data_IF_891089734075
#
_entry.id   IF_891089734075
#
_cell.length_a   1.000
_cell.length_b   1.000
_cell.length_c   1.000
_cell.angle_alpha   90.00
_cell.angle_beta   90.00
_cell.angle_gamma   90.00
#
_symmetry.space_group_name_H-M   'P 1'
#
loop_
_entity.id
_entity.type
_entity.pdbx_description
1 polymer ?
#
# COMPACT_ATOMS: atom_id res chain seq x y z
N UNK A 1 35.48 -11.40 -17.41
CA UNK A 1 34.59 -11.23 -16.74
C UNK A 1 33.35 -10.88 -16.95
N UNK A 2 31.79 -11.02 -17.64
CA UNK A 2 30.82 -11.19 -17.74
C UNK A 2 30.09 -10.56 -16.69
N UNK A 3 30.00 -9.25 -15.88
CA UNK A 3 28.87 -9.26 -14.86
C UNK A 3 27.91 -9.75 -14.87
N UNK A 4 26.71 -10.59 -15.08
CA UNK A 4 25.67 -10.89 -15.53
C UNK A 4 24.86 -9.74 -14.41
N UNK A 5 24.47 -9.06 -14.71
CA UNK A 5 23.21 -7.93 -13.87
C UNK A 5 22.34 -8.37 -13.85
N UNK A 6 22.12 -9.55 -12.99
CA UNK A 6 21.03 -10.68 -12.54
C UNK A 6 20.12 -9.38 -11.90
N UNK A 7 19.25 -8.55 -13.24
CA UNK A 7 17.80 -8.01 -12.70
C UNK A 7 17.73 -9.09 -11.39
N UNK A 8 17.68 -8.23 -10.23
CA UNK A 8 16.88 -9.05 -9.00
C UNK A 8 15.66 -8.81 -9.44
N UNK A 9 14.50 -10.18 -9.89
CA UNK A 9 13.05 -10.19 -9.71
C UNK A 9 12.73 -9.72 -8.20
N UNK A 10 12.81 -8.34 -7.46
CA UNK A 10 12.19 -8.22 -6.51
C UNK A 10 10.80 -8.46 -6.37
N UNK A 11 10.27 -10.15 -6.12
CA UNK A 11 9.14 -11.02 -6.05
C UNK A 11 8.68 -10.47 -4.71
N UNK A 12 8.11 -9.63 -4.51
CA UNK A 12 7.56 -9.45 -3.12
C UNK A 12 6.26 -10.01 -2.83
N UNK A 13 6.42 -11.21 -1.78
CA UNK A 13 5.35 -11.97 -1.68
C UNK A 13 4.26 -11.25 -0.43
N UNK A 14 2.93 -11.22 -0.69
CA UNK A 14 1.86 -10.93 -0.15
C UNK A 14 1.81 -11.02 1.30
N UNK A 15 2.30 -11.85 1.45
CA UNK A 15 2.54 -11.99 2.56
C UNK A 15 3.35 -11.01 3.63
N UNK A 16 4.44 -10.66 3.15
CA UNK A 16 5.61 -9.79 3.60
C UNK A 16 5.01 -8.47 3.33
N UNK A 17 3.84 -7.57 2.75
CA UNK A 17 2.95 -6.62 2.64
C UNK A 17 2.29 -6.15 3.64
N UNK A 18 1.17 -7.48 4.17
CA UNK A 18 0.54 -6.93 5.34
C UNK A 18 0.98 -6.92 6.45
N UNK A 19 0.12 -5.49 7.19
CA UNK A 19 0.31 -5.24 8.60
C UNK A 19 1.37 -4.16 7.93
N UNK A 20 2.28 -4.04 7.11
CA UNK A 20 3.17 -2.84 6.77
C UNK A 20 2.37 -1.11 6.60
N UNK A 21 2.66 -0.14 7.49
CA UNK A 21 2.98 0.83 6.93
C UNK A 21 2.09 1.35 5.33
N UNK A 22 1.01 2.68 5.38
CA UNK A 22 1.03 3.04 4.16
C UNK A 22 1.48 4.28 4.25
N UNK A 23 2.08 4.77 3.65
CA UNK A 23 2.83 6.23 3.69
C UNK A 23 2.45 7.35 2.10
N UNK A 24 1.81 7.97 2.22
CA UNK A 24 1.45 8.50 0.68
C UNK A 24 2.76 9.74 0.26
N UNK A 25 2.18 10.06 -0.50
CA UNK A 25 3.51 10.90 -1.68
C UNK A 25 3.72 12.64 -0.68
N UNK A 26 3.10 12.82 0.37
CA UNK A 26 3.48 13.98 0.83
C UNK A 26 4.56 13.64 2.29
N UNK A 27 4.64 11.82 2.43
CA UNK A 27 5.20 11.88 3.32
C UNK A 27 3.88 11.41 5.13
N UNK A 28 2.72 11.35 4.62
CA UNK A 28 1.82 11.20 5.38
C UNK A 28 1.36 9.79 5.90
N UNK A 29 1.47 9.15 7.28
CA UNK A 29 1.36 7.56 7.32
C UNK A 29 -0.65 8.00 7.29
N UNK A 30 -1.22 6.92 6.21
CA UNK A 30 -2.45 6.97 6.04
C UNK A 30 -3.10 5.54 7.16
N UNK A 31 -1.80 4.75 6.84
CA UNK A 31 -2.40 3.78 8.56
C UNK A 31 -1.10 2.36 8.06
N UNK A 32 -2.47 1.33 7.69
CA UNK A 32 -1.90 -0.25 7.58
C UNK A 32 -2.15 -0.85 6.42
N UNK A 33 -1.47 -1.91 5.64
CA UNK A 33 -2.20 -2.97 4.66
C UNK A 33 -2.55 -3.35 5.75
N UNK A 34 -4.03 -4.21 5.32
CA UNK A 34 -4.78 -5.21 5.92
C UNK A 34 -4.67 -6.29 4.86
N UNK A 35 -4.94 -6.22 3.57
CA UNK A 35 -5.52 -6.92 2.45
C UNK A 35 -4.94 -6.85 0.85
N UNK A 36 -4.68 -7.75 0.58
CA UNK A 36 -4.49 -7.67 -1.11
C UNK A 36 -5.24 -8.07 -1.44
N UNK A 37 -6.08 -7.62 -2.92
CA UNK A 37 -6.95 -8.56 -3.39
C UNK A 37 -6.78 -8.19 -5.02
N UNK A 38 -6.93 -9.31 -5.57
CA UNK A 38 -6.94 -8.94 -6.91
C UNK A 38 -8.45 -9.10 -7.69
N UNK A 39 -8.75 -7.87 -8.35
CA UNK A 39 -9.99 -7.93 -8.74
C UNK A 39 -10.22 -8.70 -10.14
N UNK A 40 -11.39 -9.08 -10.25
CA UNK A 40 -11.78 -10.25 -11.51
C UNK A 40 -11.42 -9.26 -12.74
N UNK A 41 -10.32 -8.41 -13.57
CA UNK A 41 -10.00 -7.92 -14.25
C UNK A 41 -8.99 -8.15 -14.14
N UNK A 42 -8.39 -8.96 -13.01
CA UNK A 42 -6.76 -9.02 -12.80
C UNK A 42 -6.00 -7.55 -12.22
N UNK A 43 -6.52 -6.58 -11.77
CA UNK A 43 -6.43 -5.44 -10.96
C UNK A 43 -5.89 -5.71 -9.45
N UNK A 44 -4.67 -5.12 -9.16
CA UNK A 44 -4.09 -5.72 -7.61
C UNK A 44 -3.99 -4.43 -7.31
N UNK A 45 -5.06 -4.44 -6.15
CA UNK A 45 -5.45 -3.80 -4.91
C UNK A 45 -4.92 -3.82 -3.50
N UNK A 46 -4.89 -3.22 -2.93
CA UNK A 46 -4.51 -3.24 -1.64
C UNK A 46 -5.78 -1.74 -0.53
N UNK A 47 -5.94 -2.87 0.55
CA UNK A 47 -7.14 -2.71 1.10
C UNK A 47 -6.60 -2.20 2.33
N UNK A 48 -5.90 -0.71 2.81
CA UNK A 48 -5.63 -0.09 3.77
C UNK A 48 -6.64 -0.06 4.93
N UNK A 49 -6.18 0.03 6.32
CA UNK A 49 -6.92 0.50 7.40
C UNK A 49 -6.09 1.65 7.36
N UNK A 50 -7.32 2.43 7.79
CA UNK A 50 -7.13 3.89 8.03
C UNK A 50 -6.68 3.90 9.40
N UNK A 51 -5.78 4.51 10.15
CA UNK A 51 -5.10 4.77 11.65
C UNK A 51 -5.44 6.20 11.58
N UNK A 52 -6.16 6.84 12.19
CA UNK A 52 -5.96 8.31 12.56
C UNK A 52 -5.98 8.57 14.12
N UNK A 53 -5.20 9.75 15.04
CA UNK A 53 -5.02 9.68 16.11
C UNK A 53 -4.77 8.47 16.89
N UNK A 54 -4.20 7.52 16.68
CA UNK A 54 -4.35 6.15 17.04
C UNK A 54 -5.31 4.78 16.96
N UNK A 55 -7.06 5.73 16.42
CA UNK A 55 -7.65 4.97 16.58
C UNK A 55 -8.26 4.40 14.80
N UNK A 56 -8.31 3.24 15.07
CA UNK A 56 -8.69 2.26 13.11
C UNK A 56 -10.10 3.73 13.19
N UNK A 57 -10.31 4.00 11.45
CA UNK A 57 -11.35 4.65 11.34
C UNK A 57 -11.96 3.81 9.90
N UNK A 58 -13.56 3.20 10.42
CA UNK A 58 -14.26 2.63 9.50
C UNK A 58 -14.58 3.81 8.27
N UNK A 59 -13.63 4.18 7.21
CA UNK A 59 -13.87 3.10 6.61
C UNK A 59 -12.81 2.57 5.70
N UNK A 60 -13.00 1.04 5.07
CA UNK A 60 -11.53 0.61 4.80
C UNK A 60 -11.03 1.25 3.36
N UNK A 61 -9.80 1.47 2.68
CA UNK A 61 -9.66 2.27 1.51
C UNK A 61 -9.19 1.20 0.81
N UNK A 62 -9.50 1.13 -0.45
CA UNK A 62 -8.56 0.04 -1.42
C UNK A 62 -8.36 1.25 -2.53
N UNK A 63 -6.82 1.06 -2.51
CA UNK A 63 -5.59 1.49 -3.16
C UNK A 63 -5.42 0.92 -4.26
N UNK A 64 -5.33 1.19 -5.55
CA UNK A 64 -4.37 -0.50 -6.37
C UNK A 64 -2.92 0.63 -6.61
N UNK A 65 -2.65 -1.21 -7.06
CA UNK A 65 -1.12 -1.28 -6.81
C UNK A 65 -0.09 -0.46 -7.80
N UNK A 66 -1.46 0.15 -8.87
CA UNK A 66 -0.64 0.59 -9.72
C UNK A 66 -0.13 2.04 -8.96
N UNK A 67 -0.65 2.31 -8.02
CA UNK A 67 -0.40 3.92 -7.17
C UNK A 67 1.13 3.95 -6.10
N UNK A 68 1.19 2.26 -5.94
CA UNK A 68 2.54 1.83 -5.01
C UNK A 68 3.63 2.05 -5.97
N UNK A 69 4.24 3.15 -5.29
CA UNK A 69 5.87 3.90 -5.65
C UNK A 69 6.82 2.76 -5.26
N UNK A 70 6.74 1.67 -4.80
CA UNK A 70 7.74 0.98 -3.44
C UNK A 70 7.07 0.46 -2.44
N UNK A 71 7.65 -0.90 -1.77
CA UNK A 71 7.30 -1.66 -0.88
C UNK A 71 8.57 -1.95 -0.52
N UNK A 72 9.40 -1.31 0.84
CA UNK A 72 10.29 -1.86 1.53
C UNK A 72 9.90 -2.41 2.80
N UNK A 73 10.30 -1.01 3.70
CA UNK A 73 10.02 -1.21 5.11
C UNK A 73 8.36 -0.53 5.19
N UNK A 74 8.42 0.32 4.65
CA UNK A 74 6.95 0.56 4.56
C UNK A 74 6.45 0.26 2.66
N UNK A 75 4.55 0.58 2.35
CA UNK A 75 4.17 1.26 1.33
C UNK A 75 4.50 2.36 1.11
N UNK A 76 5.14 2.65 0.46
CA UNK A 76 4.83 4.46 -0.34
C UNK A 76 4.22 4.23 -1.35
N UNK A 77 3.21 5.49 -1.63
CA UNK A 77 2.41 5.73 -2.58
C UNK A 77 2.89 6.73 -3.71
N UNK A 78 2.80 6.87 -4.65
CA UNK A 78 3.02 7.86 -5.79
C UNK A 78 1.56 8.88 -5.54
N UNK A 79 0.72 8.71 -4.92
CA UNK A 79 -0.32 9.51 -4.91
C UNK A 79 -0.56 10.33 -3.39
N UNK A 80 -1.54 11.48 -3.48
CA UNK A 80 -1.77 11.84 -2.30
C UNK A 80 -2.81 11.14 -1.98
N UNK A 81 -2.87 10.78 -0.65
CA UNK A 81 -4.62 10.04 -0.02
C UNK A 81 -5.12 11.50 0.83
N UNK A 82 -6.16 11.85 0.22
CA UNK A 82 -6.94 12.93 1.14
C UNK A 82 -8.36 12.09 1.84
N UNK A 83 -8.05 11.46 3.03
CA UNK A 83 -9.33 10.81 4.11
C UNK A 83 -10.10 11.73 4.13
N UNK A 84 -11.59 11.89 3.44
CA UNK A 84 -12.56 12.39 4.13
C UNK A 84 -13.53 11.52 4.54
N UNK A 85 -13.49 12.02 5.71
CA UNK A 85 -14.57 10.97 6.78
C UNK A 85 -15.85 11.80 6.43
N UNK A 86 -16.92 10.52 5.70
CA UNK A 86 -18.02 11.10 5.83
C UNK A 86 -18.42 11.16 7.45
N UNK A 87 -19.21 12.34 7.73
CA UNK A 87 -19.73 12.79 8.52
C UNK A 87 -21.01 12.18 8.35
N UNK A 88 -20.89 11.18 9.52
CA UNK A 88 -22.67 10.57 9.84
C UNK A 88 -23.96 12.01 10.17
#
# INVERSE_FOLDING_TARGET
MVEKDEKKSDLVAIDDIRGKLVVDADGAIIGNVKEIYVSKDGEVKIQVEINKEGRPIVPKQLIPFSAVAGIKDVVLLNIKVNIKQKKK
#
